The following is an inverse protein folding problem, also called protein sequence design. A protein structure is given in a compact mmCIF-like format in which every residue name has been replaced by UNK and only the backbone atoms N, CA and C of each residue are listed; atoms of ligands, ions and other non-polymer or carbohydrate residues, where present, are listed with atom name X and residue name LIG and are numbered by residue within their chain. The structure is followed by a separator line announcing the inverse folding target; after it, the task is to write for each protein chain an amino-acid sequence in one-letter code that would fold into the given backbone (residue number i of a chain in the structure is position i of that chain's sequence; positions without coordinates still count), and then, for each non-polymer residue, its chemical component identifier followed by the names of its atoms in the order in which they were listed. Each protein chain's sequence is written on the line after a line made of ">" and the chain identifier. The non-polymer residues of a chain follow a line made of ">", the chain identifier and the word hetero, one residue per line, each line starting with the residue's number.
data_IF_043524433518
#
_entry.id   IF_043524433518
#
_cell.length_a   1.000
_cell.length_b   1.000
_cell.length_c   1.000
_cell.angle_alpha   90.00
_cell.angle_beta   90.00
_cell.angle_gamma   90.00
#
_symmetry.space_group_name_H-M   'P 1'
#
loop_
_entity.id
_entity.type
_entity.pdbx_description
1 polymer ?
#
# COMPACT_ATOMS: atom_id res chain seq x y z
N UNK A 1 28.09 -7.58 -22.52
CA UNK A 1 26.64 -7.10 -22.12
C UNK A 1 25.65 -7.75 -23.13
N UNK A 2 26.37 -8.48 -24.25
CA UNK A 2 25.44 -9.16 -25.12
C UNK A 2 24.97 -10.75 -24.72
N UNK A 3 25.45 -11.05 -23.23
CA UNK A 3 25.00 -12.51 -22.81
C UNK A 3 23.84 -12.25 -22.00
N UNK A 4 23.11 -10.89 -21.87
CA UNK A 4 22.08 -11.14 -21.25
C UNK A 4 20.59 -10.35 -21.98
N UNK A 5 21.24 -10.53 -23.52
CA UNK A 5 20.22 -10.42 -24.73
C UNK A 5 19.26 -11.04 -25.36
N UNK A 6 19.93 -12.56 -24.82
CA UNK A 6 18.92 -13.61 -25.40
C UNK A 6 19.13 -14.60 -24.26
N UNK A 7 18.89 -13.86 -22.58
CA UNK A 7 18.88 -15.17 -21.62
C UNK A 7 16.94 -15.22 -21.50
N UNK A 8 16.51 -16.16 -21.12
CA UNK A 8 15.48 -16.75 -20.48
C UNK A 8 15.06 -15.12 -19.72
N UNK A 9 13.17 -14.75 -19.43
CA UNK A 9 13.03 -13.58 -18.96
C UNK A 9 13.25 -14.21 -17.38
N UNK A 10 13.39 -14.97 -16.64
CA UNK A 10 13.35 -15.21 -15.43
C UNK A 10 14.38 -15.20 -14.94
N UNK A 11 16.06 -15.52 -15.52
CA UNK A 11 17.34 -15.10 -15.39
C UNK A 11 17.51 -13.80 -15.53
N UNK A 12 16.66 -12.86 -16.64
CA UNK A 12 16.87 -11.65 -16.52
C UNK A 12 16.19 -10.59 -15.26
N UNK A 13 15.33 -11.12 -15.25
CA UNK A 13 14.84 -10.75 -13.74
C UNK A 13 15.61 -10.80 -12.49
N UNK A 14 15.74 -12.01 -11.83
CA UNK A 14 16.68 -12.43 -11.11
C UNK A 14 17.98 -11.35 -11.13
N UNK A 15 18.59 -11.27 -12.54
CA UNK A 15 19.78 -10.09 -12.38
C UNK A 15 19.28 -8.97 -12.27
N UNK A 16 18.25 -8.59 -12.43
CA UNK A 16 17.28 -7.23 -11.97
C UNK A 16 17.39 -6.59 -10.74
N UNK A 17 16.65 -8.02 -10.19
CA UNK A 17 16.54 -8.08 -9.06
C UNK A 17 17.57 -8.01 -7.88
N UNK A 18 18.85 -8.85 -8.36
CA UNK A 18 20.27 -8.75 -6.91
C UNK A 18 20.91 -7.49 -7.74
N UNK A 19 20.77 -6.93 -8.87
CA UNK A 19 21.68 -5.47 -9.21
C UNK A 19 21.04 -4.34 -8.58
N UNK A 20 19.42 -4.46 -8.17
CA UNK A 20 18.74 -3.28 -7.42
C UNK A 20 18.99 -4.00 -6.13
N UNK A 21 18.94 -4.77 -5.89
CA UNK A 21 19.79 -5.08 -4.13
C UNK A 21 20.91 -4.35 -3.96
N UNK A 22 21.67 -4.63 -5.03
CA UNK A 22 23.01 -4.23 -4.73
C UNK A 22 23.64 -2.97 -4.86
N UNK A 23 23.06 -1.87 -5.95
CA UNK A 23 23.30 -0.76 -5.92
C UNK A 23 21.96 0.28 -5.75
N UNK A 24 21.04 -0.21 -4.57
CA UNK A 24 19.65 0.35 -5.17
C UNK A 24 19.40 1.45 -6.08
N UNK A 25 17.66 1.33 -6.07
CA UNK A 25 16.93 1.47 -7.10
C UNK A 25 17.16 3.00 -7.91
N UNK A 26 17.66 3.71 -7.04
CA UNK A 26 18.16 5.04 -7.71
C UNK A 26 19.75 5.09 -8.70
N UNK A 27 20.48 4.56 -8.45
CA UNK A 27 21.59 4.05 -9.20
C UNK A 27 20.98 3.04 -10.30
N UNK A 28 20.38 2.21 -9.98
CA UNK A 28 19.47 1.07 -11.41
C UNK A 28 18.76 2.17 -12.44
N UNK A 29 18.15 3.03 -11.69
CA UNK A 29 17.64 3.81 -12.66
C UNK A 29 17.97 4.87 -14.10
N UNK A 30 19.71 5.20 -13.11
CA UNK A 30 20.49 5.49 -14.43
C UNK A 30 21.04 4.86 -15.35
N UNK A 31 20.85 3.41 -14.75
CA UNK A 31 21.45 2.37 -15.94
C UNK A 31 20.32 2.50 -17.21
N UNK A 32 18.76 2.66 -17.11
CA UNK A 32 17.70 2.87 -18.02
C UNK A 32 18.30 3.50 -19.11
N UNK A 33 19.40 3.96 -19.41
CA UNK A 33 19.73 4.76 -20.46
C UNK A 33 20.59 3.45 -21.71
N UNK A 34 21.42 2.59 -21.04
CA UNK A 34 22.00 1.67 -21.47
C UNK A 34 21.26 0.79 -22.34
N UNK A 35 19.76 0.25 -22.01
CA UNK A 35 19.50 -0.83 -22.67
C UNK A 35 17.78 -0.78 -22.71
N UNK A 36 16.94 -0.72 -23.93
CA UNK A 36 15.20 -0.80 -24.06
C UNK A 36 15.26 -1.44 -22.72
N UNK A 37 15.69 -3.09 -22.93
CA UNK A 37 15.22 -4.12 -21.99
C UNK A 37 15.94 -3.79 -20.23
N UNK A 38 16.41 -3.07 -20.61
CA UNK A 38 17.38 -2.65 -18.74
C UNK A 38 15.87 -1.70 -18.24
N UNK A 39 15.49 -0.38 -19.46
CA UNK A 39 14.50 0.67 -19.30
C UNK A 39 13.11 -0.21 -19.25
N UNK A 40 12.68 -0.88 -19.65
CA UNK A 40 11.59 -2.21 -19.92
C UNK A 40 11.25 -2.80 -18.45
N UNK A 41 12.43 -3.40 -17.77
CA UNK A 41 12.39 -4.63 -16.31
C UNK A 41 12.25 -3.61 -15.46
N UNK A 42 13.22 -2.05 -15.66
CA UNK A 42 13.49 -1.11 -14.53
C UNK A 42 12.05 -0.18 -14.18
N UNK A 43 11.65 -0.51 -15.50
CA UNK A 43 9.92 1.06 -15.96
C UNK A 43 9.07 -0.03 -15.50
N UNK A 44 8.98 -1.04 -15.67
CA UNK A 44 8.04 -2.57 -15.08
C UNK A 44 7.73 -2.79 -13.63
N UNK A 45 6.68 -2.26 -13.42
CA UNK A 45 6.06 -2.87 -12.08
C UNK A 45 6.70 -3.62 -10.98
N UNK A 46 7.84 -4.58 -11.33
CA UNK A 46 8.31 -5.42 -10.28
C UNK A 46 9.44 -4.99 -9.10
N UNK A 47 9.94 -3.81 -9.19
CA UNK A 47 10.30 -3.10 -7.98
C UNK A 47 10.93 -1.53 -8.06
N UNK A 48 9.26 -1.26 -8.96
CA UNK A 48 9.65 0.32 -8.57
C UNK A 48 9.01 0.76 -7.40
N UNK A 49 9.79 1.61 -6.53
CA UNK A 49 9.10 2.00 -5.24
C UNK A 49 7.63 2.86 -5.56
N UNK A 50 6.76 2.75 -4.95
CA UNK A 50 5.44 3.50 -5.24
C UNK A 50 5.65 5.21 -5.11
N UNK A 51 6.21 5.94 -4.32
CA UNK A 51 7.18 6.63 -4.31
C UNK A 51 8.05 7.37 -5.23
N UNK A 52 8.11 6.73 -6.11
CA UNK A 52 9.18 6.89 -7.83
C UNK A 52 8.11 7.06 -8.63
N UNK A 53 7.32 6.08 -9.01
CA UNK A 53 6.23 5.88 -9.79
C UNK A 53 4.98 7.16 -9.61
N UNK A 54 4.90 7.27 -8.65
CA UNK A 54 3.78 8.54 -8.42
C UNK A 54 4.80 9.95 -8.75
N UNK A 55 6.19 10.04 -8.65
CA UNK A 55 6.51 11.60 -9.41
C UNK A 55 6.75 11.08 -10.73
N UNK A 56 6.90 9.80 -11.22
CA UNK A 56 6.78 10.13 -12.97
C UNK A 56 5.29 10.18 -13.11
N UNK A 57 4.06 9.37 -12.47
CA UNK A 57 3.24 9.28 -13.20
C UNK A 57 2.03 10.95 -12.74
N UNK A 58 2.83 11.85 -12.07
CA UNK A 58 2.48 13.23 -11.88
C UNK A 58 3.11 14.08 -12.78
N UNK A 59 4.37 13.85 -13.21
CA UNK A 59 5.42 14.59 -14.16
C UNK A 59 4.47 14.38 -15.54
N UNK A 60 4.22 12.83 -15.76
CA UNK A 60 3.08 12.55 -17.04
C UNK A 60 1.93 12.99 -16.96
N UNK A 61 1.44 13.84 -15.80
CA UNK A 61 0.12 14.17 -15.45
C UNK A 61 -0.02 15.78 -16.02
N UNK A 62 1.39 16.45 -16.04
CA UNK A 62 1.17 17.87 -16.67
C UNK A 62 1.11 17.78 -18.58
N UNK A 63 1.41 16.71 -18.98
CA UNK A 63 1.52 16.66 -19.90
C UNK A 63 0.03 16.24 -21.06
N UNK A 64 -0.05 16.74 -22.48
CA UNK A 64 -0.56 15.85 -23.50
C UNK A 64 -0.76 14.40 -23.14
N UNK A 65 -0.05 13.67 -22.84
CA UNK A 65 -0.08 12.12 -22.62
C UNK A 65 -0.84 11.79 -21.34
N UNK A 66 -1.72 12.77 -20.92
CA UNK A 66 -2.96 12.01 -19.90
C UNK A 66 -3.87 12.24 -20.24
N UNK A 67 -4.48 11.22 -21.10
CA UNK A 67 -5.50 10.59 -21.53
C UNK A 67 -6.33 9.46 -20.59
N UNK A 68 -8.16 9.71 -21.04
CA UNK A 68 -8.80 9.31 -19.90
C UNK A 68 -8.43 7.98 -19.95
N UNK A 69 -9.09 7.13 -19.51
CA UNK A 69 -8.46 5.90 -18.76
C UNK A 69 -6.81 5.39 -18.76
N UNK A 70 -6.62 6.86 -18.20
CA UNK A 70 -4.84 6.87 -17.40
C UNK A 70 -4.40 7.29 -16.00
N UNK A 71 -3.79 6.46 -15.55
CA UNK A 71 -3.41 7.03 -13.93
C UNK A 71 -2.86 8.57 -13.77
N UNK A 72 -2.68 8.89 -15.11
CA UNK A 72 -2.07 10.66 -14.82
C UNK A 72 -3.33 11.37 -15.52
N UNK A 73 -4.58 10.75 -15.91
CA UNK A 73 -5.56 11.63 -16.10
C UNK A 73 -6.37 11.87 -14.88
N UNK A 74 -6.71 10.61 -14.25
CA UNK A 74 -7.06 10.42 -12.95
C UNK A 74 -6.34 11.30 -12.05
N UNK A 75 -5.16 11.48 -11.74
CA UNK A 75 -4.33 12.44 -10.93
C UNK A 75 -4.45 14.32 -11.28
N UNK A 76 -4.21 14.24 -12.67
CA UNK A 76 -4.51 15.20 -13.34
C UNK A 76 -6.07 15.97 -12.49
N UNK A 77 -7.29 15.37 -13.12
CA UNK A 77 -8.35 15.23 -12.55
C UNK A 77 -8.64 15.90 -10.82
N UNK A 78 -8.03 14.69 -10.38
CA UNK A 78 -8.36 14.96 -8.87
C UNK A 78 -7.99 16.27 -8.29
N UNK A 79 -6.65 16.57 -9.16
CA UNK A 79 -5.77 17.85 -8.15
C UNK A 79 -6.16 18.95 -9.36
N UNK A 80 -7.07 18.86 -10.23
CA UNK A 80 -7.61 20.15 -10.81
C UNK A 80 -8.84 20.58 -10.06
N UNK A 81 -9.71 19.28 -9.38
CA UNK A 81 -11.30 19.56 -9.16
C UNK A 81 -10.94 20.27 -7.75
N UNK A 82 -9.76 19.26 -6.75
CA UNK A 82 -9.69 19.84 -5.21
C UNK A 82 -9.08 21.27 -5.71
N UNK A 83 -8.13 21.49 -6.31
CA UNK A 83 -7.76 23.24 -6.74
C UNK A 83 -8.90 24.19 -6.49
N UNK A 84 -9.72 23.83 -7.27
CA UNK A 84 -11.28 24.71 -7.68
C UNK A 84 -11.43 24.75 -6.29
N UNK A 85 -12.00 23.27 -5.34
CA UNK A 85 -12.81 23.71 -4.22
C UNK A 85 -11.90 24.16 -2.54
N UNK A 86 -10.69 24.14 -3.08
CA UNK A 86 -9.29 24.63 -1.88
C UNK A 86 -8.89 25.15 -1.90
N UNK A 87 -8.72 26.34 -3.18
CA UNK A 87 -7.97 27.38 -3.21
C UNK A 87 -6.68 27.31 -3.07
N UNK A 88 -5.09 26.12 -3.04
CA UNK A 88 -4.18 25.78 -2.46
C UNK A 88 -3.51 27.04 -2.84
N UNK A 89 -2.38 27.45 -1.92
CA UNK A 89 -1.11 27.95 -2.21
C UNK A 89 -0.19 26.84 -3.00
N UNK A 90 0.77 27.71 -3.10
CA UNK A 90 1.92 26.70 -4.43
C UNK A 90 2.47 25.89 -3.61
N UNK A 91 3.31 25.71 -2.31
CA UNK A 91 3.31 24.62 -1.38
C UNK A 91 2.86 23.57 -0.88
N UNK A 92 0.99 24.03 -0.52
CA UNK A 92 0.23 23.12 -0.72
C UNK A 92 -0.48 22.25 -1.80
N UNK A 93 -0.51 23.06 -2.77
CA UNK A 93 -0.53 22.54 -3.73
C UNK A 93 0.48 20.96 -4.70
N UNK A 94 1.78 21.82 -4.63
CA UNK A 94 2.81 20.81 -4.84
C UNK A 94 2.92 19.25 -3.78
N UNK A 95 2.44 19.87 -2.08
CA UNK A 95 1.76 18.64 -1.23
C UNK A 95 0.91 17.95 -1.86
N UNK A 96 -0.22 18.56 -1.81
CA UNK A 96 -1.18 18.05 -2.47
C UNK A 96 -1.00 17.26 -3.73
N UNK A 97 -0.40 17.43 -4.85
CA UNK A 97 -0.09 17.01 -6.10
C UNK A 97 1.00 15.61 -6.20
N UNK A 98 1.47 15.96 -5.06
CA UNK A 98 2.47 14.28 -4.51
C UNK A 98 1.70 13.34 -4.01
N UNK A 99 1.09 13.83 -3.07
CA UNK A 99 0.26 13.15 -2.00
C UNK A 99 -1.24 12.05 -3.23
N UNK A 100 -1.65 12.81 -3.54
CA UNK A 100 -2.46 12.27 -4.81
C UNK A 100 -2.07 11.24 -6.27
N UNK A 101 -0.66 11.53 -6.33
CA UNK A 101 0.35 10.64 -7.00
C UNK A 101 0.62 9.26 -6.66
N UNK A 102 1.12 9.51 -5.26
CA UNK A 102 1.32 8.30 -4.76
C UNK A 102 0.16 7.39 -3.88
N UNK A 103 -0.86 7.97 -4.13
CA UNK A 103 -2.04 7.20 -3.61
C UNK A 103 -2.53 6.53 -4.93
N UNK A 104 -2.25 6.77 -5.86
CA UNK A 104 -2.89 5.60 -7.05
C UNK A 104 -1.75 5.29 -7.74
N UNK A 105 -0.42 5.15 -7.38
CA UNK A 105 0.47 4.42 -7.68
C UNK A 105 1.07 2.92 -7.98
N UNK A 106 0.18 2.78 -6.39
CA UNK A 106 0.08 1.17 -6.78
C UNK A 106 -0.55 0.13 -7.42
N UNK A 107 -1.59 0.61 -8.40
CA UNK A 107 -1.90 0.23 -9.34
C UNK A 107 -0.61 -0.33 -10.39
N UNK A 108 -1.02 -1.51 -11.12
CA UNK A 108 -0.63 -2.10 -12.25
C UNK A 108 -1.35 -1.27 -13.48
N UNK A 109 -0.87 -1.66 -14.84
CA UNK A 109 -1.62 -1.16 -16.01
C UNK A 109 -2.40 -2.31 -16.28
N UNK A 110 -2.53 -3.30 -16.33
CA UNK A 110 -3.43 -4.57 -16.12
C UNK A 110 -4.40 -4.23 -15.34
N UNK A 111 -4.40 -3.54 -13.92
CA UNK A 111 -5.42 -3.22 -12.82
C UNK A 111 -5.89 -2.27 -14.00
N UNK A 112 -5.76 -1.31 -14.37
CA UNK A 112 -6.31 -0.06 -15.05
C UNK A 112 -7.03 -0.52 -15.72
N UNK A 113 -6.49 -1.51 -16.80
CA UNK A 113 -7.08 -1.99 -17.79
C UNK A 113 -8.28 -2.71 -17.65
N UNK A 114 -8.31 -3.74 -16.58
CA UNK A 114 -9.65 -4.19 -16.43
C UNK A 114 -10.34 -3.24 -15.65
N UNK A 115 -10.41 -2.09 -14.65
CA UNK A 115 -11.14 -0.94 -14.43
C UNK A 115 -11.25 0.06 -15.89
N UNK A 116 -11.11 -0.02 -16.86
CA UNK A 116 -11.30 0.43 -18.01
C UNK A 116 -12.23 -0.24 -18.58
N UNK A 117 -11.69 -1.34 -18.72
CA UNK A 117 -12.85 -2.61 -19.64
C UNK A 117 -14.39 -2.67 -18.86
N UNK A 118 -14.02 -2.48 -17.44
CA UNK A 118 -15.53 -2.75 -16.62
C UNK A 118 -16.67 -1.39 -16.78
N UNK A 119 -15.67 -0.23 -17.17
CA UNK A 119 -16.61 1.03 -17.20
C UNK A 119 -16.55 1.56 -15.96
N UNK A 120 -15.88 1.69 -15.08
CA UNK A 120 -15.68 1.78 -13.38
C UNK A 120 -15.28 3.09 -13.40
N UNK A 121 -14.72 3.72 -14.70
CA UNK A 121 -14.20 5.06 -14.86
C UNK A 121 -14.75 6.38 -15.44
N UNK A 122 -15.87 5.62 -16.03
CA UNK A 122 -16.54 6.94 -17.33
C UNK A 122 -17.16 7.48 -16.97
N UNK A 123 -17.88 7.87 -15.93
CA UNK A 123 -19.18 8.57 -15.34
C UNK A 123 -18.53 9.82 -14.19
N UNK A 124 -19.62 10.76 -14.22
CA UNK A 124 -19.67 11.91 -13.49
C UNK A 124 -19.08 11.46 -11.91
N UNK A 125 -19.97 10.36 -11.48
CA UNK A 125 -20.13 9.51 -10.39
C UNK A 125 -18.68 9.00 -9.50
N UNK A 126 -18.26 8.84 -10.86
CA UNK A 126 -16.96 7.85 -10.47
C UNK A 126 -15.61 9.18 -10.31
N UNK A 127 -15.25 10.20 -11.08
CA UNK A 127 -14.87 11.13 -10.96
C UNK A 127 -15.07 11.80 -9.49
N UNK A 128 -16.72 12.24 -9.14
CA UNK A 128 -16.88 12.89 -7.83
C UNK A 128 -16.07 11.70 -6.57
N UNK A 129 -16.56 10.23 -6.27
CA UNK A 129 -15.90 9.64 -5.54
C UNK A 129 -14.15 9.60 -6.01
N UNK A 130 -13.50 9.64 -6.89
CA UNK A 130 -11.92 10.06 -7.09
C UNK A 130 -11.27 11.01 -6.16
N UNK A 131 -12.33 12.77 -6.23
CA UNK A 131 -12.10 13.75 -5.70
C UNK A 131 -12.67 14.04 -4.16
N UNK A 132 -13.78 12.91 -3.83
CA UNK A 132 -13.62 12.35 -1.86
C UNK A 132 -12.38 11.49 -1.61
N UNK A 133 -11.59 10.79 -2.48
CA UNK A 133 -10.44 10.15 -2.01
C UNK A 133 -9.21 11.31 -1.83
N UNK A 134 -9.34 11.63 -2.90
CA UNK A 134 -8.44 12.61 -2.79
C UNK A 134 -8.28 13.68 -1.90
N UNK A 135 -9.93 14.28 -1.27
CA UNK A 135 -9.60 14.91 0.04
C UNK A 135 -9.61 14.29 1.47
N UNK A 136 -9.85 12.54 1.33
CA UNK A 136 -9.28 11.53 2.32
C UNK A 136 -7.43 11.87 2.33
N UNK A 137 -6.86 11.11 0.94
CA UNK A 137 -5.77 11.63 1.05
C UNK A 137 -4.83 12.76 1.31
N UNK A 138 -5.66 14.40 1.16
CA UNK A 138 -4.82 15.89 1.72
C UNK A 138 -4.93 15.37 3.05
N UNK A 139 -5.79 14.41 3.67
CA UNK A 139 -6.45 14.74 5.11
C UNK A 139 -7.22 16.06 5.15
N UNK A 140 -7.97 16.22 3.94
CA UNK A 140 -9.09 17.57 4.39
C UNK A 140 -10.90 17.26 4.67
N UNK A 141 -10.70 17.10 6.01
CA UNK A 141 -11.93 16.58 7.39
C UNK A 141 -13.04 17.63 6.80
N UNK A 142 -12.84 18.63 6.60
CA UNK A 142 -13.96 19.65 6.37
C UNK A 142 -14.76 19.39 4.49
N UNK A 143 -13.27 19.19 4.06
CA UNK A 143 -13.68 19.12 2.61
C UNK A 143 -14.46 17.39 2.22
N UNK A 144 -13.83 16.46 3.09
CA UNK A 144 -14.37 15.25 3.36
C UNK A 144 -15.90 15.15 3.35
N UNK A 145 -16.20 16.08 4.61
CA UNK A 145 -17.38 16.03 5.39
C UNK A 145 -18.80 17.00 4.27
N UNK A 146 -18.32 17.94 3.46
CA UNK A 146 -18.66 18.40 2.25
C UNK A 146 -19.14 17.58 1.14
N UNK A 147 -18.08 16.90 0.89
CA UNK A 147 -17.95 15.74 -0.37
C UNK A 147 -19.04 14.65 0.30
N UNK A 148 -18.54 13.92 1.13
CA UNK A 148 -19.54 12.67 1.63
C UNK A 148 -21.09 12.70 1.03
N UNK A 149 -21.10 13.62 1.82
CA UNK A 149 -23.36 13.97 0.87
C UNK A 149 -24.31 12.46 1.67
N UNK A 150 -24.83 12.29 0.39
CA UNK A 150 -25.77 10.87 0.89
C UNK A 150 -24.61 9.60 -0.29
N UNK A 151 -23.34 9.37 0.07
CA UNK A 151 -22.33 8.76 -0.67
C UNK A 151 -22.30 7.51 -0.03
N UNK A 152 -22.14 6.34 -0.39
CA UNK A 152 -21.32 5.20 0.10
C UNK A 152 -19.84 5.17 0.65
N UNK A 153 -20.04 5.19 2.24
CA UNK A 153 -18.91 5.56 2.84
C UNK A 153 -18.26 4.11 2.94
N UNK A 154 -18.66 2.88 2.22
CA UNK A 154 -17.98 1.65 2.07
C UNK A 154 -17.62 1.00 0.81
N UNK A 155 -17.82 1.98 -0.14
CA UNK A 155 -17.52 2.36 -1.50
C UNK A 155 -16.51 1.68 -1.62
N UNK A 156 -15.77 0.50 -2.77
CA UNK A 156 -14.55 0.25 -3.28
C UNK A 156 -14.25 1.50 -4.32
N UNK A 157 -13.54 1.95 -4.24
CA UNK A 157 -13.17 3.07 -5.29
C UNK A 157 -11.93 2.59 -5.91
N UNK A 158 -11.96 2.29 -7.29
CA UNK A 158 -11.23 1.49 -8.05
C UNK A 158 -9.80 1.83 -7.97
N UNK A 159 -9.77 3.58 -8.36
CA UNK A 159 -8.16 4.13 -8.49
C UNK A 159 -7.50 4.37 -6.92
N UNK A 160 -8.81 4.09 -5.69
CA UNK A 160 -8.05 4.58 -4.47
C UNK A 160 -8.02 3.74 -3.48
N UNK A 161 -8.93 2.37 -3.19
CA UNK A 161 -9.52 1.66 -2.36
C UNK A 161 -11.02 2.09 -1.44
N UNK A 162 -10.71 1.53 -0.57
CA UNK A 162 -11.74 1.64 0.71
C UNK A 162 -11.58 3.38 1.52
N UNK A 163 -12.37 4.47 1.77
CA UNK A 163 -12.20 5.11 2.31
C UNK A 163 -12.18 5.37 3.77
N UNK A 164 -11.93 4.42 4.65
CA UNK A 164 -11.44 3.93 5.80
C UNK A 164 -9.68 3.17 6.10
N UNK A 165 -9.80 3.04 4.89
CA UNK A 165 -8.56 2.25 4.78
C UNK A 165 -7.75 3.36 3.96
N UNK A 166 -7.86 3.95 3.54
CA UNK A 166 -7.56 5.74 2.87
C UNK A 166 -6.58 6.19 4.12
N UNK A 167 -8.20 6.59 4.60
CA UNK A 167 -7.66 7.27 5.77
C UNK A 167 -6.63 7.23 7.05
N UNK A 168 -6.72 5.49 7.26
CA UNK A 168 -5.94 4.58 7.96
C UNK A 168 -4.16 4.55 7.45
N UNK A 169 -4.47 4.70 6.04
CA UNK A 169 -2.91 4.65 5.37
C UNK A 169 -2.48 5.90 5.53
N UNK A 170 -3.15 6.49 5.66
CA UNK A 170 -2.30 8.39 5.72
C UNK A 170 -2.28 8.60 6.78
N UNK A 171 -2.78 8.50 8.07
CA UNK A 171 -2.71 8.79 9.02
C UNK A 171 -3.77 9.66 9.37
N UNK A 172 -4.73 9.84 9.17
CA UNK A 172 -5.88 10.83 9.35
C UNK A 172 -6.99 10.02 10.07
N UNK A 173 -6.48 10.35 11.92
CA UNK A 173 -7.20 9.61 12.57
C UNK A 173 -8.65 10.80 12.65
N UNK A 174 -8.73 11.88 12.42
CA UNK A 174 -9.91 12.57 12.42
C UNK A 174 -11.31 12.07 11.76
N UNK A 175 -10.73 11.62 10.37
CA UNK A 175 -11.16 11.51 9.26
C UNK A 175 -11.81 10.07 9.24
N UNK A 176 -10.74 9.03 10.05
CA UNK A 176 -11.01 7.59 10.18
C UNK A 176 -12.50 7.57 11.19
N UNK A 177 -11.90 8.49 12.32
CA UNK A 177 -13.53 8.39 13.28
C UNK A 177 -14.47 9.22 12.46
N UNK A 178 -14.31 9.93 11.38
CA UNK A 178 -15.69 10.51 11.01
C UNK A 178 -16.48 9.59 9.80
N UNK A 179 -15.43 8.55 8.99
CA UNK A 179 -15.81 8.00 8.63
C UNK A 179 -16.79 6.53 9.31
N UNK A 180 -16.00 6.18 10.25
CA UNK A 180 -16.91 5.23 11.26
C UNK A 180 -17.70 5.82 11.79
N UNK A 181 -18.48 6.71 12.27
CA UNK A 181 -19.20 7.54 12.65
C UNK A 181 -20.73 7.81 11.58
N UNK A 182 -20.23 7.53 10.48
CA UNK A 182 -21.23 7.42 8.93
C UNK A 182 -21.19 6.57 8.89
N UNK A 183 -20.61 4.87 9.52
CA UNK A 183 -21.20 3.75 9.52
C UNK A 183 -20.34 2.85 8.48
N UNK A 184 -18.89 3.57 8.39
CA UNK A 184 -18.07 2.72 7.65
C UNK A 184 -17.64 1.16 8.52
N UNK A 185 -17.53 0.59 7.65
CA UNK A 185 -17.25 -1.36 7.91
C UNK A 185 -15.75 -1.32 8.20
N UNK A 186 -14.83 -1.12 9.62
CA UNK A 186 -13.83 -1.59 9.74
C UNK A 186 -12.95 -2.96 8.93
N UNK A 187 -13.90 -3.95 9.17
CA UNK A 187 -13.72 -5.12 8.67
C UNK A 187 -13.61 -5.34 7.08
N UNK A 188 -14.13 -4.08 6.37
CA UNK A 188 -14.22 -4.38 5.12
C UNK A 188 -12.60 -4.62 4.48
N UNK A 189 -12.63 -5.17 3.62
CA UNK A 189 -11.54 -5.48 2.66
C UNK A 189 -11.48 -5.82 0.81
N UNK A 190 -10.48 -4.90 0.61
CA UNK A 190 -10.55 -5.16 -1.08
C UNK A 190 -9.67 -6.61 -1.10
N UNK A 191 -10.62 -7.18 -1.80
CA UNK A 191 -9.88 -8.59 -2.42
C UNK A 191 -9.04 -8.48 -3.51
N UNK A 192 -7.95 -7.78 -3.63
CA UNK A 192 -7.56 -7.77 -4.82
C UNK A 192 -6.94 -9.05 -4.93
N UNK A 193 -6.91 -9.74 -6.46
CA UNK A 193 -5.96 -11.20 -6.70
C UNK A 193 -4.59 -10.57 -6.58
N UNK A 194 -3.82 -10.65 -6.54
CA UNK A 194 -2.48 -10.53 -6.64
C UNK A 194 -1.87 -11.73 -7.66
N UNK A 195 -2.15 -11.22 -8.90
CA UNK A 195 -1.95 -11.86 -10.43
C UNK A 195 -0.52 -11.97 -10.96
N UNK A 196 -0.07 -13.47 -11.16
CA UNK A 196 1.00 -13.63 -10.82
C UNK A 196 2.17 -13.79 -9.85
N UNK A 197 1.38 -13.78 -8.77
CA UNK A 197 1.93 -13.95 -7.51
C UNK A 197 1.95 -15.69 -7.37
N UNK A 198 2.58 -16.34 -7.51
CA UNK A 198 2.83 -17.67 -7.05
C UNK A 198 3.82 -18.30 -6.22
N UNK A 199 3.46 -18.43 -4.33
CA UNK A 199 4.44 -18.65 -3.52
C UNK A 199 5.40 -19.48 -4.00
N UNK A 200 6.88 -19.23 -3.73
CA UNK A 200 7.66 -20.38 -3.35
C UNK A 200 6.84 -21.51 -3.01
N UNK A 201 7.18 -22.63 -3.56
CA UNK A 201 6.37 -24.34 -3.30
C UNK A 201 6.89 -24.07 -1.83
N UNK A 202 8.03 -24.16 -1.33
CA UNK A 202 9.00 -24.45 -0.01
C UNK A 202 8.51 -22.82 0.89
N UNK A 203 7.93 -21.95 0.43
CA UNK A 203 7.50 -21.27 1.32
C UNK A 203 6.14 -20.47 0.95
N UNK A 204 4.93 -21.60 0.49
CA UNK A 204 3.41 -21.35 0.83
C UNK A 204 2.97 -20.74 2.46
N UNK A 205 4.02 -21.83 2.97
CA UNK A 205 3.16 -21.79 4.19
C UNK A 205 3.93 -20.74 5.14
N UNK A 206 4.92 -19.81 4.52
CA UNK A 206 5.23 -18.66 5.07
C UNK A 206 4.95 -17.37 4.56
N UNK A 207 4.80 -17.21 3.07
CA UNK A 207 4.18 -16.18 2.37
C UNK A 207 2.31 -16.31 2.15
N UNK A 208 1.88 -15.00 2.88
CA UNK A 208 0.96 -14.51 2.12
C UNK A 208 1.75 -13.94 1.42
N UNK A 209 0.37 -13.37 0.33
CA UNK A 209 0.31 -12.70 -1.09
C UNK A 209 1.85 -11.20 -0.68
N UNK A 210 2.99 -11.26 -1.37
CA UNK A 210 3.91 -10.33 -0.98
C UNK A 210 3.45 -8.76 -1.65
N UNK A 211 2.85 -7.99 -0.89
CA UNK A 211 2.89 -6.61 -1.24
C UNK A 211 4.51 -5.57 -1.44
N UNK A 212 5.04 -5.32 -2.27
CA UNK A 212 6.09 -4.05 -2.49
C UNK A 212 5.41 -2.67 -1.69
N UNK A 213 4.12 -1.98 -1.96
CA UNK A 213 3.67 -1.71 -1.27
C UNK A 213 3.61 -1.08 0.25
N UNK A 214 3.80 0.44 0.26
CA UNK A 214 4.12 0.38 1.70
C UNK A 214 3.13 1.18 2.23
N UNK A 215 2.22 1.70 1.72
CA UNK A 215 0.36 2.72 2.39
C UNK A 215 -0.80 1.84 1.95
N UNK A 216 -0.63 0.48 1.06
CA UNK A 216 -1.86 -0.36 1.36
C UNK A 216 -0.99 -1.57 1.26
N UNK A 217 -1.92 -2.17 2.21
CA UNK A 217 -1.66 -3.69 1.78
C UNK A 217 -3.02 -3.96 0.86
N UNK A 218 -2.26 -4.21 -0.32
CA UNK A 218 -2.88 -4.37 -1.60
C UNK A 218 -4.66 -5.27 -1.34
N UNK A 219 -4.96 -5.52 0.02
CA UNK A 219 -6.20 -6.17 0.15
C UNK A 219 -6.62 -6.48 1.19
N UNK A 220 -6.17 -5.18 1.65
CA UNK A 220 -6.08 -4.81 3.76
C UNK A 220 -7.01 -4.51 4.21
N UNK A 221 -7.65 -4.81 5.66
CA UNK A 221 -8.93 -3.36 6.10
C UNK A 221 -8.22 -2.39 7.12
N UNK A 222 -9.11 -1.57 7.05
CA UNK A 222 -8.64 -0.18 7.35
C UNK A 222 -7.37 -0.45 8.68
N UNK A 223 -7.31 -2.03 9.39
CA UNK A 223 -6.76 -2.13 10.32
C UNK A 223 -5.15 -2.43 10.59
N UNK A 224 -4.94 -3.21 8.82
CA UNK A 224 -4.12 -3.56 8.09
C UNK A 224 -3.26 -2.60 7.17
N UNK A 225 -3.97 -1.73 7.01
CA UNK A 225 -3.20 -0.18 6.45
C UNK A 225 -2.55 0.54 7.58
N UNK A 226 -3.25 1.07 8.31
CA UNK A 226 -3.05 1.65 9.41
C UNK A 226 -1.15 0.53 10.32
N UNK A 227 -1.58 -0.30 10.17
CA UNK A 227 -0.75 -1.07 11.19
C UNK A 227 0.38 -1.04 9.92
N UNK A 228 0.55 -1.17 8.76
CA UNK A 228 1.50 -1.31 7.89
C UNK A 228 2.49 0.30 7.82
N UNK A 229 1.72 1.25 7.68
CA UNK A 229 1.90 2.83 7.67
C UNK A 229 2.56 3.12 9.26
N UNK A 230 2.30 2.57 10.19
CA UNK A 230 2.71 3.06 11.81
C UNK A 230 2.13 3.97 12.42
N UNK A 231 0.31 3.96 11.90
CA UNK A 231 -0.28 4.70 13.04
C UNK A 231 -0.66 4.47 14.29
N UNK A 232 -0.18 4.38 15.63
CA UNK A 232 -0.50 3.65 16.49
C UNK A 232 -1.89 3.98 17.07
N UNK A 233 -2.17 5.45 17.11
CA UNK A 233 -3.71 5.85 17.54
C UNK A 233 -4.61 5.05 16.66
N UNK A 234 -4.41 5.23 15.41
CA UNK A 234 -5.62 4.58 14.63
C UNK A 234 -5.64 3.03 14.70
N UNK A 235 -4.33 2.38 14.93
CA UNK A 235 -4.88 0.83 15.34
C UNK A 235 -5.60 0.72 16.41
N UNK A 236 -5.06 1.22 17.50
CA UNK A 236 -5.96 1.48 18.85
C UNK A 236 -7.68 1.52 18.97
N UNK A 237 -8.04 2.79 17.56
CA UNK A 237 -9.14 3.21 17.75
C UNK A 237 -9.78 1.88 16.98
N UNK A 238 -9.41 0.92 15.96
CA UNK A 238 -9.67 -0.21 15.72
C UNK A 238 -9.91 -1.27 15.71
N UNK A 239 -9.20 -1.74 16.76
CA UNK A 239 -8.94 -3.08 17.43
C UNK A 239 -10.53 -3.56 17.99
N UNK A 240 -11.47 -2.24 18.53
CA UNK A 240 -12.60 -2.72 19.57
C UNK A 240 -13.56 -3.20 18.06
N UNK A 241 -13.28 -3.08 16.94
CA UNK A 241 -14.83 -3.79 16.22
C UNK A 241 -14.12 -4.96 15.26
N UNK A 242 -13.14 -5.56 15.89
CA UNK A 242 -12.57 -6.98 15.62
C UNK A 242 -12.47 -7.86 16.91
N UNK A 243 -13.34 -8.09 17.53
CA UNK A 243 -14.03 -9.21 18.18
C UNK A 243 -13.79 -10.07 18.17
N UNK A 244 -13.11 -11.04 19.16
CA UNK A 244 -12.46 -12.10 18.57
C UNK A 244 -13.38 -13.27 18.75
N UNK A 245 -13.25 -14.45 17.84
CA UNK A 245 -12.66 -13.85 16.87
C UNK A 245 -12.89 -14.37 15.43
N UNK A 246 -12.51 -13.83 14.32
CA UNK A 246 -11.29 -14.67 13.41
C UNK A 246 -10.28 -13.97 13.47
N UNK A 247 -9.19 -14.77 14.03
CA UNK A 247 -7.88 -14.68 14.49
C UNK A 247 -6.91 -14.50 12.83
N UNK A 248 -7.51 -14.21 11.33
CA UNK A 248 -6.78 -14.05 10.64
C UNK A 248 -6.53 -12.26 10.89
N UNK A 249 -7.57 -11.45 11.35
CA UNK A 249 -7.68 -10.30 10.74
C UNK A 249 -6.14 -9.53 11.45
N UNK A 250 -5.95 -10.13 12.66
CA UNK A 250 -4.99 -9.66 13.73
C UNK A 250 -3.72 -10.43 13.26
N UNK A 251 -3.64 -11.65 12.71
CA UNK A 251 -2.60 -12.27 12.62
C UNK A 251 -1.88 -11.67 10.82
N UNK A 252 -2.59 -10.71 9.91
CA UNK A 252 -2.77 -10.10 9.30
C UNK A 252 -1.99 -8.95 9.25
N UNK A 253 -2.57 -8.38 10.34
CA UNK A 253 -2.49 -7.27 10.96
C UNK A 253 -0.74 -6.97 11.61
N UNK A 254 -0.67 -8.46 12.21
CA UNK A 254 0.57 -8.85 12.73
C UNK A 254 2.17 -8.17 11.68
N UNK A 255 1.66 -9.09 10.62
CA UNK A 255 2.56 -8.99 9.47
C UNK A 255 2.82 -7.93 8.69
N UNK A 256 1.38 -7.06 8.38
CA UNK A 256 1.83 -5.89 7.75
C UNK A 256 2.66 -5.08 8.80
N UNK A 257 2.42 -4.78 10.23
CA UNK A 257 3.30 -4.32 11.24
C UNK A 257 4.61 -4.55 10.90
N UNK A 258 4.55 -6.36 10.25
CA UNK A 258 6.27 -6.74 10.87
C UNK A 258 6.81 -5.80 8.78
N UNK A 259 6.03 -5.79 7.92
CA UNK A 259 6.65 -5.16 7.00
C UNK A 259 7.02 -3.72 6.91
N UNK A 260 6.04 -2.97 7.91
CA UNK A 260 6.78 -1.54 8.24
C UNK A 260 7.88 -1.27 9.27
N UNK A 261 8.26 -2.20 9.57
CA UNK A 261 9.08 -2.21 11.06
C UNK A 261 8.28 -1.58 11.94
N UNK A 262 7.02 -1.77 12.26
CA UNK A 262 6.26 -1.24 13.95
C UNK A 262 6.18 -1.80 14.85
N UNK A 263 7.32 -2.42 15.65
CA UNK A 263 7.19 -3.28 16.80
C UNK A 263 5.99 -3.07 17.82
N UNK A 264 5.78 -1.24 18.05
CA UNK A 264 4.88 -1.23 18.54
C UNK A 264 3.60 -1.37 18.39
N UNK A 265 3.05 -1.24 17.29
CA UNK A 265 1.94 -1.71 16.94
C UNK A 265 1.76 -3.05 17.05
N UNK A 266 3.06 -4.07 17.20
CA UNK A 266 2.86 -6.03 17.10
C UNK A 266 2.07 -5.74 18.64
N UNK A 267 3.26 -5.29 19.52
CA UNK A 267 2.82 -5.03 20.92
C UNK A 267 1.30 -4.70 21.07
N UNK A 268 1.01 -3.65 21.01
CA UNK A 268 -0.77 -3.09 21.17
C UNK A 268 -1.72 -4.30 20.21
N UNK A 269 -1.58 -5.17 19.60
CA UNK A 269 -2.45 -5.98 18.74
C UNK A 269 -2.26 -7.30 19.62
N UNK A 270 -1.05 -7.73 20.03
CA UNK A 270 -1.11 -8.64 20.92
C UNK A 270 -1.58 -8.47 21.85
N UNK A 271 -1.16 -7.45 23.02
CA UNK A 271 -1.89 -6.99 23.87
C UNK A 271 -3.68 -6.85 23.76
N UNK A 272 -4.25 -6.39 22.82
CA UNK A 272 -5.56 -6.55 22.36
C UNK A 272 -6.25 -7.97 22.75
N UNK A 273 -5.29 -8.93 21.72
CA UNK A 273 -5.76 -10.45 22.14
C UNK A 273 -5.26 -11.27 22.71
N UNK A 274 -4.53 -10.41 23.86
CA UNK A 274 -4.15 -11.39 25.37
C UNK A 274 -3.43 -12.21 24.70
N UNK A 275 -2.39 -12.27 23.89
CA UNK A 275 -1.10 -13.07 23.82
C UNK A 275 0.15 -12.29 23.87
N UNK A 276 0.90 -12.79 24.03
CA UNK A 276 2.92 -12.40 24.00
C UNK A 276 3.33 -12.82 22.64
N UNK A 277 4.17 -12.39 22.14
CA UNK A 277 5.04 -12.77 21.05
C UNK A 277 5.39 -14.01 20.69
N UNK A 278 5.93 -14.46 22.24
CA UNK A 278 6.63 -16.06 22.13
C UNK A 278 5.36 -17.20 22.44
N UNK A 279 3.92 -16.94 22.42
CA UNK A 279 2.57 -17.47 21.87
C UNK A 279 2.33 -17.51 20.35
N UNK A 280 3.15 -17.07 19.69
CA UNK A 280 2.63 -16.84 18.52
C UNK A 280 3.01 -17.82 17.22
N UNK A 281 3.90 -19.13 17.90
CA UNK A 281 4.03 -20.39 17.35
C UNK A 281 4.45 -20.54 15.55
N UNK A 282 3.85 -21.03 14.25
CA UNK A 282 4.23 -20.61 13.60
C UNK A 282 3.96 -19.46 13.07
N UNK A 283 3.28 -18.71 13.73
CA UNK A 283 2.44 -16.86 12.85
C UNK A 283 3.79 -16.23 13.28
N UNK A 284 4.68 -16.48 14.46
CA UNK A 284 5.98 -15.93 14.71
C UNK A 284 6.81 -15.80 13.73
N UNK A 285 6.65 -16.78 13.04
CA UNK A 285 8.12 -16.81 11.75
C UNK A 285 8.17 -16.48 10.48
N UNK A 286 6.57 -16.47 10.67
CA UNK A 286 5.92 -15.72 9.12
C UNK A 286 6.18 -13.98 9.17
N UNK A 287 5.91 -13.83 11.10
CA UNK A 287 6.48 -12.33 10.76
C UNK A 287 7.57 -11.89 10.74
N UNK A 288 8.81 -12.66 11.11
CA UNK A 288 9.76 -12.60 11.43
C UNK A 288 10.87 -12.46 9.82
N UNK A 289 10.08 -13.74 8.87
CA UNK A 289 10.30 -13.48 7.65
C UNK A 289 9.78 -12.26 7.00
N UNK A 290 8.25 -11.75 6.98
CA UNK A 290 8.35 -10.67 6.36
C UNK A 290 9.18 -9.05 7.21
N UNK A 291 9.47 -9.29 8.43
CA UNK A 291 10.65 -8.39 8.85
C UNK A 291 11.84 -8.02 7.68
N UNK A 292 12.61 -9.49 7.79
CA UNK A 292 13.70 -9.58 6.96
C UNK A 292 13.43 -9.33 5.59
N UNK A 293 12.43 -10.13 4.90
CA UNK A 293 11.97 -9.78 3.40
C UNK A 293 12.01 -8.48 2.95
N UNK A 294 11.47 -7.42 4.06
CA UNK A 294 11.24 -5.95 3.84
C UNK A 294 12.46 -5.31 4.35
N UNK A 295 13.28 -5.63 5.12
CA UNK A 295 14.97 -4.86 5.38
C UNK A 295 14.60 -4.23 6.68
N UNK A 296 13.71 -4.74 7.84
CA UNK A 296 13.02 -4.16 8.72
C UNK A 296 13.54 -4.85 10.16
N UNK A 297 14.86 -4.00 10.37
CA UNK A 297 15.89 -4.81 11.17
C UNK A 297 15.55 -4.07 12.92
N UNK A 298 14.28 -3.05 12.85
CA UNK A 298 13.73 -2.70 14.07
C UNK A 298 12.72 -4.13 14.72
N UNK A 299 12.36 -4.59 13.86
CA UNK A 299 11.38 -5.97 14.33
C UNK A 299 12.19 -7.85 14.08
N UNK A 300 12.84 -7.65 13.16
CA UNK A 300 14.28 -9.06 12.70
C UNK A 300 15.17 -9.09 13.93
N UNK A 301 15.73 -7.69 14.68
CA UNK A 301 16.58 -7.72 15.42
C UNK A 301 16.35 -7.85 16.80
N UNK A 302 14.93 -7.68 17.03
CA UNK A 302 14.73 -7.74 18.23
C UNK A 302 14.46 -8.56 19.29
N UNK A 303 14.82 -8.40 20.49
CA UNK A 303 15.44 -9.59 21.63
C UNK A 303 13.85 -10.11 21.48
N UNK A 304 13.07 -9.66 21.86
CA UNK A 304 11.82 -10.40 22.04
C UNK A 304 10.64 -10.81 20.80
N UNK A 305 11.25 -10.87 19.55
CA UNK A 305 10.71 -11.52 18.62
C UNK A 305 11.81 -12.89 18.12
N UNK A 306 13.42 -12.79 18.14
CA UNK A 306 14.04 -13.70 18.46
C UNK A 306 13.72 -15.11 19.28
N UNK A 307 14.02 -15.82 18.33
CA UNK A 307 13.42 -17.43 19.62
C UNK A 307 14.53 -17.25 21.05
N UNK A 308 14.18 -17.48 22.01
CA UNK A 308 14.53 -17.95 23.08
C UNK A 308 15.77 -18.85 22.96
N UNK A 309 16.59 -18.78 23.49
CA UNK A 309 18.17 -19.51 22.99
C UNK A 309 17.29 -20.90 23.90
N UNK A 310 17.87 -21.88 23.21
CA UNK A 310 17.46 -23.63 23.66
C UNK A 310 17.93 -23.50 24.69
N UNK A 311 17.21 -23.24 25.69
CA UNK A 311 17.94 -24.00 27.38
C UNK A 311 18.57 -24.90 27.14
N UNK A 312 19.95 -25.00 27.36
CA UNK A 312 20.37 -26.11 27.28
C UNK A 312 19.48 -26.89 28.47
N UNK A 313 18.61 -28.17 28.02
CA UNK A 313 17.69 -29.31 28.63
C UNK A 313 19.27 -30.28 29.36
N UNK A 314 19.89 -29.63 30.82
CA UNK A 314 20.33 -30.63 31.30
C UNK A 314 19.94 -31.67 31.66
#
# INVERSE_FOLDING_TARGET
>A
MEILHDSPPEIFDAVIKSLIVTIGIVKALRLRVVNRRFDYAISFEVFMPPSLKGRILLATSYTDKATKGTLSFVICSVNRELGKLTQPNEQQRLKQHRMISEAVSHLSMSQVDDINREGQDVGEEAQAHNVFCGAIVVGNLPLVKYLLGSGSVNRIIPYFGIPLSIAAAWGHIYIARFLLKCGADAGRVVNVPIKGWEPDPDLKDLCLPVSNYTYLDPAGSALRAAALAGHDEIVRMLVPYFPSPPWEEYHLAFQASARGGHLTIINVVLHAVGKTIHKLGWQRYQMLWQAVYHDQEAVAAHPSSMPLPAGNKK
#
